data_IF_979057859934
#
_entry.id   IF_979057859934
#
_cell.length_a   1.000
_cell.length_b   1.000
_cell.length_c   1.000
_cell.angle_alpha   90.00
_cell.angle_beta   90.00
_cell.angle_gamma   90.00
#
_symmetry.space_group_name_H-M   'P 1'
#
loop_
_entity.id
_entity.type
_entity.pdbx_description
1 polymer ?
#
# COMPACT_ATOMS: atom_id res chain seq x y z
N UNK A 1 -24.38 7.94 51.88
CA UNK A 1 -25.42 7.61 50.31
C UNK A 1 -24.61 7.24 49.16
N UNK A 2 -23.53 6.72 49.29
CA UNK A 2 -22.83 6.27 47.97
C UNK A 2 -22.47 5.09 47.41
N UNK A 3 -23.12 3.89 47.82
CA UNK A 3 -22.68 2.89 47.95
C UNK A 3 -23.80 2.12 47.65
N UNK A 4 -25.00 2.29 47.01
CA UNK A 4 -26.38 1.62 46.95
C UNK A 4 -26.91 1.44 45.35
N UNK A 5 -26.01 2.40 44.34
CA UNK A 5 -26.08 1.75 42.84
C UNK A 5 -24.81 1.67 41.81
N UNK A 6 -24.11 0.60 42.58
CA UNK A 6 -23.20 -0.11 42.14
C UNK A 6 -23.25 -1.41 41.86
N UNK A 7 -25.04 -1.97 41.96
CA UNK A 7 -25.05 -3.71 42.30
C UNK A 7 -26.25 -3.92 41.76
N UNK A 8 -26.24 -3.46 40.66
CA UNK A 8 -27.75 -4.06 39.67
C UNK A 8 -27.16 -3.88 38.44
N UNK A 9 -25.80 -3.78 37.79
CA UNK A 9 -25.40 -3.98 36.71
C UNK A 9 -24.49 -5.54 36.29
N UNK A 10 -24.77 -6.07 37.46
CA UNK A 10 -24.06 -7.71 37.30
C UNK A 10 -25.12 -8.62 36.73
N UNK A 11 -25.23 -9.00 35.52
CA UNK A 11 -25.95 -10.38 35.01
C UNK A 11 -27.43 -10.11 34.10
N UNK A 12 -26.72 -9.00 32.98
CA UNK A 12 -27.68 -9.55 32.25
C UNK A 12 -26.30 -8.96 30.85
N UNK A 13 -25.43 -9.83 30.52
CA UNK A 13 -24.87 -9.61 28.91
C UNK A 13 -25.97 -9.54 27.55
N UNK A 14 -26.55 -8.59 28.09
CA UNK A 14 -27.82 -8.37 26.76
C UNK A 14 -26.90 -9.05 25.26
N UNK A 15 -26.73 -9.98 24.54
CA UNK A 15 -26.29 -10.27 23.61
C UNK A 15 -26.70 -9.07 22.32
N UNK A 16 -25.13 -8.49 22.18
CA UNK A 16 -25.58 -7.26 21.24
C UNK A 16 -26.15 -8.00 20.32
N UNK A 17 -27.54 -8.11 19.57
CA UNK A 17 -27.82 -8.89 18.33
C UNK A 17 -27.35 -7.90 17.44
N UNK A 18 -26.74 -8.77 16.78
CA UNK A 18 -25.91 -7.86 14.92
C UNK A 18 -26.81 -7.53 14.12
N UNK A 19 -27.23 -7.21 13.69
CA UNK A 19 -28.77 -6.90 12.60
C UNK A 19 -27.96 -6.69 11.37
N UNK A 20 -28.82 -7.94 10.42
CA UNK A 20 -28.06 -6.99 8.86
C UNK A 20 -26.73 -8.73 8.77
N UNK A 21 -27.07 -8.62 7.34
CA UNK A 21 -26.10 -9.64 6.97
C UNK A 21 -24.65 -9.31 6.39
N UNK A 22 -24.72 -8.01 6.35
CA UNK A 22 -23.18 -7.00 6.02
C UNK A 22 -22.78 -7.24 7.36
N UNK A 23 -23.41 -6.54 8.25
CA UNK A 23 -22.72 -6.43 9.92
C UNK A 23 -21.92 -7.96 10.29
N UNK A 24 -22.90 -9.46 9.96
CA UNK A 24 -22.71 -10.42 10.53
C UNK A 24 -21.25 -10.68 10.05
N UNK A 25 -21.36 -10.58 8.13
CA UNK A 25 -19.79 -10.63 8.32
C UNK A 25 -18.75 -10.11 8.64
N UNK A 26 -18.94 -8.29 9.01
CA UNK A 26 -18.25 -7.74 9.62
C UNK A 26 -17.44 -7.78 10.84
N UNK A 27 -18.84 -8.54 12.12
CA UNK A 27 -18.31 -8.95 12.41
C UNK A 27 -17.48 -10.00 13.19
N UNK A 28 -17.55 -11.21 12.05
CA UNK A 28 -16.60 -12.43 11.93
C UNK A 28 -15.31 -11.82 11.57
N UNK A 29 -14.96 -10.96 11.01
CA UNK A 29 -13.75 -10.52 10.44
C UNK A 29 -13.13 -9.91 11.71
N UNK A 30 -13.97 -9.04 12.08
CA UNK A 30 -13.47 -8.03 13.17
C UNK A 30 -12.72 -9.29 14.41
N UNK A 31 -13.57 -10.33 14.91
CA UNK A 31 -13.41 -11.01 16.27
C UNK A 31 -11.86 -11.86 15.49
N UNK A 32 -11.55 -11.99 14.53
CA UNK A 32 -10.61 -13.20 13.72
C UNK A 32 -9.17 -12.08 13.84
N UNK A 33 -9.10 -11.21 13.85
CA UNK A 33 -8.06 -9.61 14.21
C UNK A 33 -8.07 -9.37 15.15
N UNK A 34 -8.76 -8.66 16.23
CA UNK A 34 -9.01 -8.16 17.09
C UNK A 34 -7.94 -8.59 18.21
N UNK A 35 -7.40 -8.00 18.96
CA UNK A 35 -7.05 -8.24 20.18
C UNK A 35 -8.56 -9.00 21.63
N UNK A 36 -7.80 -9.16 22.57
CA UNK A 36 -8.81 -9.67 23.84
C UNK A 36 -9.76 -8.60 24.59
N UNK A 37 -9.40 -7.66 23.88
CA UNK A 37 -10.36 -6.28 24.53
C UNK A 37 -11.44 -5.62 23.30
N UNK A 38 -11.08 -6.74 21.99
CA UNK A 38 -11.84 -6.15 21.12
C UNK A 38 -11.48 -4.87 20.20
N UNK A 39 -10.29 -4.57 20.86
CA UNK A 39 -9.08 -3.43 19.62
C UNK A 39 -9.01 -4.34 18.08
N UNK A 40 -9.21 -3.46 17.09
CA UNK A 40 -8.19 -4.14 15.48
C UNK A 40 -7.17 -3.34 15.62
N UNK A 41 -6.07 -3.69 15.96
CA UNK A 41 -4.52 -2.50 15.73
C UNK A 41 -4.24 -2.34 14.25
N UNK A 42 -3.87 -1.40 13.86
CA UNK A 42 -3.05 -0.91 12.62
C UNK A 42 -2.59 -1.41 11.89
N UNK A 43 -1.44 -2.30 12.63
CA UNK A 43 -0.77 -3.62 11.90
C UNK A 43 -1.99 -4.69 11.24
N UNK A 44 -3.11 -4.91 11.94
CA UNK A 44 -3.98 -6.11 11.37
C UNK A 44 -5.20 -5.44 10.50
N UNK A 45 -5.72 -4.39 10.65
CA UNK A 45 -6.49 -3.55 10.01
C UNK A 45 -6.41 -3.96 8.16
N UNK A 46 -5.08 -4.25 7.55
CA UNK A 46 -5.13 -4.45 6.35
C UNK A 46 -5.26 -5.81 6.07
N UNK A 47 -5.04 -6.82 6.71
CA UNK A 47 -5.31 -8.18 7.11
C UNK A 47 -6.73 -8.61 6.88
N UNK A 48 -7.36 -7.94 8.14
CA UNK A 48 -9.26 -8.05 7.99
C UNK A 48 -9.41 -7.47 6.69
N UNK A 49 -8.93 -6.56 6.16
CA UNK A 49 -9.55 -5.60 4.50
C UNK A 49 -9.33 -6.48 3.89
N UNK A 50 -8.16 -7.79 3.69
CA UNK A 50 -7.63 -8.53 2.73
C UNK A 50 -8.92 -10.09 2.99
N UNK A 51 -8.84 -10.06 4.30
CA UNK A 51 -10.42 -11.49 4.29
C UNK A 51 -11.95 -10.91 3.40
N UNK A 52 -11.90 -9.56 3.22
CA UNK A 52 -13.31 -9.22 2.84
C UNK A 52 -13.04 -8.61 1.22
N UNK A 53 -11.71 -9.20 0.85
CA UNK A 53 -11.43 -9.13 -0.60
C UNK A 53 -11.18 -7.34 -0.87
N UNK A 54 -10.87 -6.34 -0.12
CA UNK A 54 -11.08 -4.89 -0.13
C UNK A 54 -9.44 -4.78 -0.62
N UNK A 55 -8.34 -4.98 0.16
CA UNK A 55 -7.17 -4.82 -0.41
C UNK A 55 -6.97 -3.06 -0.20
N UNK A 56 -7.24 -2.25 0.69
CA UNK A 56 -6.67 -1.02 0.85
C UNK A 56 -5.11 -0.56 0.72
N UNK A 57 -4.91 0.64 0.24
CA UNK A 57 -3.56 0.61 0.24
C UNK A 57 -2.64 1.43 1.71
N UNK A 58 -1.71 1.05 1.66
CA UNK A 58 -0.83 1.96 3.15
C UNK A 58 -1.32 2.70 3.82
N UNK A 59 -1.59 3.79 2.50
CA UNK A 59 -1.96 5.02 2.54
C UNK A 59 -3.37 5.32 3.30
N UNK A 60 -4.18 4.33 2.76
CA UNK A 60 -5.67 4.28 3.19
C UNK A 60 -6.04 3.56 4.29
N UNK A 61 -5.01 2.43 4.84
CA UNK A 61 -5.12 1.71 6.32
C UNK A 61 -4.58 2.88 7.46
N UNK A 62 -3.42 3.96 7.14
CA UNK A 62 -3.11 4.98 7.95
C UNK A 62 -4.36 6.27 7.83
N UNK A 63 -4.90 6.82 6.89
CA UNK A 63 -6.01 7.49 6.70
C UNK A 63 -7.05 6.90 7.68
N UNK A 64 -7.63 5.79 7.42
CA UNK A 64 -8.35 4.91 8.28
C UNK A 64 -8.20 5.23 10.10
N UNK A 65 -7.05 4.44 10.16
CA UNK A 65 -6.17 5.57 11.46
C UNK A 65 -6.61 6.44 11.94
N UNK A 66 -6.13 7.63 11.38
CA UNK A 66 -5.89 8.89 11.25
C UNK A 66 -7.63 9.40 11.91
N UNK A 67 -8.35 9.18 10.59
CA UNK A 67 -9.94 9.55 11.47
C UNK A 67 -10.43 8.84 11.92
N UNK A 68 -10.37 7.33 12.56
CA UNK A 68 -10.68 7.05 14.13
C UNK A 68 -10.26 7.78 15.47
N UNK A 69 -9.04 7.99 14.71
CA UNK A 69 -7.77 8.84 16.25
C UNK A 69 -8.16 10.42 16.23
N UNK A 70 -8.57 11.05 15.50
CA UNK A 70 -8.63 12.78 15.82
C UNK A 70 -10.25 13.38 15.74
N UNK A 71 -10.64 12.13 16.27
CA UNK A 71 -12.22 12.34 15.98
C UNK A 71 -12.76 11.40 17.92
N UNK A 72 -11.76 10.33 17.63
CA UNK A 72 -11.59 8.92 18.74
C UNK A 72 -11.69 9.35 20.49
N UNK A 73 -12.18 8.74 21.72
CA UNK A 73 -12.21 8.74 22.59
C UNK A 73 -10.68 9.59 22.97
N UNK A 74 -10.67 10.71 24.28
CA UNK A 74 -9.56 10.95 24.79
C UNK A 74 -8.72 10.15 25.56
N UNK A 75 -8.53 8.74 24.89
CA UNK A 75 -7.32 8.04 24.69
C UNK A 75 -6.77 7.57 23.78
N UNK A 76 -5.41 7.09 23.97
CA UNK A 76 -4.15 6.70 23.21
C UNK A 76 -5.11 5.98 21.79
N UNK A 77 -4.58 6.60 21.01
CA UNK A 77 -5.95 5.64 20.19
C UNK A 77 -4.91 4.77 19.05
N UNK A 78 -4.80 3.66 19.14
CA UNK A 78 -3.39 2.77 18.13
C UNK A 78 -4.78 1.76 17.65
N UNK A 79 -5.61 1.99 17.76
CA UNK A 79 -6.76 0.84 17.22
C UNK A 79 -8.11 0.80 16.42
N UNK A 80 -9.16 0.31 15.88
CA UNK A 80 -10.12 0.54 15.47
C UNK A 80 -11.11 -0.30 16.65
N UNK A 81 -11.98 0.31 17.13
CA UNK A 81 -13.80 -0.28 17.58
C UNK A 81 -14.75 -0.83 16.42
N UNK A 82 -15.08 -1.89 16.72
CA UNK A 82 -15.57 -2.35 16.24
C UNK A 82 -16.66 -1.74 15.18
N UNK A 83 -17.45 -0.11 15.63
CA UNK A 83 -18.32 0.45 14.77
C UNK A 83 -17.12 1.32 13.99
N UNK A 84 -16.29 2.07 14.00
CA UNK A 84 -15.17 2.37 13.35
C UNK A 84 -15.58 1.30 11.97
N UNK A 85 -14.44 0.15 12.53
CA UNK A 85 -14.51 -0.83 11.68
C UNK A 85 -15.27 -0.77 10.68
N UNK A 86 -16.56 -1.47 10.76
CA UNK A 86 -17.95 -0.99 9.75
C UNK A 86 -17.89 -0.10 9.32
N UNK A 87 -17.87 1.33 9.55
CA UNK A 87 -18.18 2.40 8.71
C UNK A 87 -17.05 2.86 7.86
N UNK A 88 -16.12 2.44 8.05
CA UNK A 88 -15.01 2.71 6.99
C UNK A 88 -14.87 1.84 5.75
N UNK A 89 -15.37 0.29 6.63
CA UNK A 89 -15.39 -0.85 5.81
C UNK A 89 -16.54 -0.53 4.56
N UNK A 90 -17.91 -0.07 5.53
CA UNK A 90 -18.81 0.15 4.56
C UNK A 90 -18.52 1.24 3.65
N UNK A 91 -18.23 2.21 3.56
CA UNK A 91 -17.55 3.48 2.91
C UNK A 91 -17.09 2.69 1.94
N UNK A 92 -15.85 1.85 2.19
CA UNK A 92 -14.74 1.09 1.40
C UNK A 92 -16.01 0.25 -0.01
N UNK A 93 -16.27 -0.28 0.68
CA UNK A 93 -17.15 -1.31 0.00
C UNK A 93 -18.44 -0.54 -0.77
N UNK A 94 -18.75 0.10 -0.71
CA UNK A 94 -19.66 1.32 -1.59
C UNK A 94 -19.08 2.37 -2.37
N UNK A 95 -17.83 2.66 -2.10
CA UNK A 95 -16.73 3.40 -3.32
C UNK A 95 -16.44 1.85 -4.44
N UNK A 96 -16.11 1.08 -4.22
CA UNK A 96 -15.82 -0.49 -5.26
C UNK A 96 -17.02 -0.52 -6.07
N UNK A 97 -18.17 -0.59 -5.18
CA UNK A 97 -19.14 -0.85 -6.02
C UNK A 97 -19.70 -0.04 -7.30
N UNK A 98 -19.51 1.81 -6.74
CA UNK A 98 -19.75 2.67 -7.39
C UNK A 98 -18.21 2.48 -8.93
N UNK A 99 -17.59 2.00 -8.62
CA UNK A 99 -16.59 1.43 -9.45
C UNK A 99 -15.70 3.45 -10.22
N UNK A 100 -15.58 3.90 -9.47
CA UNK A 100 -14.60 5.52 -9.49
C UNK A 100 -13.57 5.71 -10.44
N UNK A 101 -13.85 6.34 -11.44
CA UNK A 101 -13.00 6.28 -12.83
C UNK A 101 -11.48 7.14 -11.66
N UNK A 102 -10.14 6.18 -11.70
CA UNK A 102 -8.89 7.55 -11.70
C UNK A 102 -9.35 8.69 -12.57
N UNK A 103 -8.76 9.73 -11.66
CA UNK A 103 -8.90 10.80 -12.81
C UNK A 103 -7.23 10.65 -13.64
N UNK A 104 -7.50 10.82 -14.67
CA UNK A 104 -6.75 10.85 -15.46
C UNK A 104 -5.87 11.94 -16.38
N UNK A 105 -4.46 12.41 -15.86
CA UNK A 105 -4.07 13.84 -15.54
C UNK A 105 -4.10 13.98 -17.56
N UNK A 106 -4.45 15.05 -17.71
CA UNK A 106 -4.46 15.44 -19.78
C UNK A 106 -3.14 15.50 -20.24
N UNK A 107 -2.10 15.34 -19.19
CA UNK A 107 -1.01 15.31 -20.20
C UNK A 107 -0.89 13.71 -20.91
N UNK A 108 -1.34 12.73 -19.95
CA UNK A 108 -1.57 11.45 -20.76
C UNK A 108 -1.95 10.83 -21.52
N UNK A 109 -3.10 11.58 -22.44
CA UNK A 109 -4.06 11.91 -23.50
C UNK A 109 -3.10 11.47 -25.04
N UNK A 110 -1.98 11.98 -24.88
CA UNK A 110 -0.77 12.33 -26.14
C UNK A 110 0.17 11.28 -26.51
N UNK A 111 0.50 10.31 -24.82
CA UNK A 111 1.16 9.08 -25.44
C UNK A 111 0.47 8.19 -25.65
N UNK A 112 -0.17 7.85 -26.46
CA UNK A 112 -0.09 6.56 -27.10
C UNK A 112 -0.82 6.38 -28.52
N UNK A 113 1.00 6.60 -28.98
CA UNK A 113 1.58 6.40 -30.05
C UNK A 113 1.91 4.57 -30.27
N UNK A 114 0.58 3.94 -30.50
CA UNK A 114 0.91 2.87 -31.48
C UNK A 114 2.25 2.55 -31.56
N UNK A 115 2.49 0.71 -30.64
CA UNK A 115 3.60 0.41 -30.09
C UNK A 115 3.12 -1.06 -30.78
N UNK A 116 4.40 -1.54 -32.21
CA UNK A 116 3.83 -2.58 -33.16
C UNK A 116 4.84 -3.60 -31.91
N UNK A 117 4.17 -4.16 -31.10
CA UNK A 117 5.20 -4.90 -30.10
C UNK A 117 5.81 -6.51 -30.95
N UNK A 118 7.02 -6.39 -31.07
CA UNK A 118 7.38 -7.96 -31.55
C UNK A 118 7.14 -8.61 -30.11
N UNK A 119 6.11 -9.52 -30.24
CA UNK A 119 5.74 -10.00 -28.86
C UNK A 119 6.74 -10.99 -28.32
N UNK A 120 8.16 -11.69 -29.22
CA UNK A 120 8.86 -12.65 -29.19
C UNK A 120 9.99 -12.32 -27.96
N UNK A 121 9.85 -10.97 -27.50
CA UNK A 121 10.89 -10.45 -26.62
C UNK A 121 10.50 -9.66 -25.49
N UNK A 122 10.29 -10.21 -24.45
CA UNK A 122 9.66 -9.89 -23.33
C UNK A 122 10.80 -9.10 -22.61
N UNK A 123 11.22 -8.01 -22.55
CA UNK A 123 12.62 -7.37 -21.95
C UNK A 123 11.84 -6.87 -20.59
N UNK A 124 12.50 -7.27 -19.63
CA UNK A 124 12.83 -6.49 -18.36
C UNK A 124 13.86 -5.65 -18.42
N UNK A 125 13.73 -4.61 -17.65
CA UNK A 125 14.52 -3.05 -17.40
C UNK A 125 14.93 -3.28 -15.85
N UNK A 126 16.40 -3.18 -15.14
CA UNK A 126 17.01 -4.01 -14.04
C UNK A 126 17.68 -2.49 -13.30
N UNK A 127 16.05 -1.48 -13.09
CA UNK A 127 16.56 -0.24 -12.62
C UNK A 127 16.76 -0.03 -10.90
N UNK A 128 17.35 0.90 -10.78
CA UNK A 128 17.09 0.77 -8.86
C UNK A 128 18.61 1.00 -8.39
N UNK A 129 18.68 1.50 -7.25
CA UNK A 129 19.74 0.96 -5.98
C UNK A 129 20.94 0.23 -7.26
N UNK A 130 22.37 1.23 -6.88
CA UNK A 130 22.95 -0.03 -7.08
C UNK A 130 24.60 -0.15 -6.56
N UNK A 131 26.07 0.72 -6.78
CA UNK A 131 26.67 0.45 -5.49
C UNK A 131 26.40 0.74 -4.14
N UNK A 132 26.64 -0.16 -3.06
CA UNK A 132 27.08 -1.42 -2.95
C UNK A 132 26.63 -2.42 -3.27
N UNK A 133 25.29 -2.40 -3.67
CA UNK A 133 24.54 -3.40 -3.52
C UNK A 133 24.40 -4.44 -4.80
N UNK A 134 23.94 -6.02 -4.59
CA UNK A 134 24.46 -7.16 -4.91
C UNK A 134 22.99 -7.74 -6.02
N UNK A 135 22.12 -7.11 -5.60
CA UNK A 135 20.95 -7.92 -5.97
C UNK A 135 20.45 -7.89 -7.50
N UNK A 136 21.13 -7.49 -8.23
CA UNK A 136 21.52 -7.69 -9.69
C UNK A 136 22.29 -8.29 -9.88
N UNK A 137 23.64 -8.76 -9.38
CA UNK A 137 24.38 -10.11 -9.84
C UNK A 137 24.19 -11.24 -9.53
N UNK A 138 23.94 -11.27 -8.14
CA UNK A 138 23.69 -12.36 -7.08
C UNK A 138 22.08 -12.92 -7.05
N UNK A 139 21.65 -12.15 -7.71
CA UNK A 139 19.88 -12.32 -7.52
C UNK A 139 19.22 -12.73 -8.91
N UNK A 140 18.59 -11.28 -9.55
CA UNK A 140 17.73 -10.93 -10.55
C UNK A 140 18.47 -11.30 -11.94
N UNK A 141 19.68 -11.09 -11.82
CA UNK A 141 20.43 -12.32 -13.24
C UNK A 141 20.42 -13.72 -13.23
N UNK A 142 20.74 -14.30 -12.57
CA UNK A 142 20.68 -15.55 -12.14
C UNK A 142 19.46 -15.88 -12.57
N UNK A 143 18.70 -15.43 -11.52
CA UNK A 143 17.24 -16.26 -12.22
C UNK A 143 16.54 -15.60 -13.28
N UNK A 144 16.55 -14.79 -14.03
CA UNK A 144 16.31 -14.37 -15.47
C UNK A 144 16.66 -15.62 -16.24
N UNK A 145 17.95 -16.13 -16.20
CA UNK A 145 18.87 -16.37 -17.16
C UNK A 145 18.53 -17.93 -16.92
N UNK A 146 17.88 -18.51 -15.94
CA UNK A 146 17.61 -19.58 -15.27
C UNK A 146 15.92 -19.74 -15.97
N UNK A 147 15.43 -18.69 -15.91
CA UNK A 147 14.19 -18.95 -16.25
C UNK A 147 13.71 -18.79 -18.07
N UNK A 148 15.04 -18.23 -18.56
CA UNK A 148 14.71 -17.44 -20.30
C UNK A 148 13.98 -16.55 -20.29
N UNK A 149 14.27 -15.14 -19.27
CA UNK A 149 13.39 -14.13 -19.38
C UNK A 149 14.89 -13.37 -20.10
N UNK A 150 14.61 -12.49 -20.80
CA UNK A 150 15.43 -11.28 -21.35
C UNK A 150 15.22 -10.23 -20.54
N UNK A 151 16.18 -9.73 -20.38
CA UNK A 151 16.50 -8.24 -19.42
C UNK A 151 17.94 -7.47 -19.69
N UNK A 152 17.71 -6.23 -19.81
CA UNK A 152 18.67 -5.22 -19.45
C UNK A 152 19.17 -5.28 -18.34
N UNK A 153 20.46 -4.77 -17.86
CA UNK A 153 21.05 -4.20 -16.99
C UNK A 153 21.93 -3.09 -17.51
N UNK A 154 21.84 -1.70 -16.99
CA UNK A 154 22.43 -0.83 -17.05
C UNK A 154 23.44 -0.43 -16.32
N UNK A 155 23.75 -1.41 -15.21
CA UNK A 155 24.89 -0.77 -14.47
C UNK A 155 26.10 -1.39 -14.72
N UNK A 156 26.88 -1.02 -15.49
CA UNK A 156 28.34 -1.33 -16.02
C UNK A 156 29.45 -0.51 -15.64
N UNK A 157 30.33 -1.32 -15.52
CA UNK A 157 32.10 -1.00 -14.59
C UNK A 157 32.23 0.71 -15.50
N UNK A 158 32.42 0.85 -16.25
CA UNK A 158 32.92 1.80 -16.87
C UNK A 158 31.97 2.82 -17.86
N UNK A 159 31.60 4.00 -17.31
CA UNK A 159 30.00 4.88 -17.11
C UNK A 159 30.70 5.46 -18.68
N UNK A 160 29.77 5.61 -19.67
CA UNK A 160 30.19 6.14 -20.62
C UNK A 160 28.49 7.32 -21.11
N UNK A 161 28.91 8.72 -21.92
CA UNK A 161 27.65 9.23 -22.18
C UNK A 161 26.91 8.28 -22.94
N UNK A 162 27.50 7.79 -24.05
CA UNK A 162 26.76 6.73 -25.44
C UNK A 162 25.79 6.01 -24.96
N UNK A 163 26.06 5.25 -23.11
CA UNK A 163 25.33 4.35 -22.37
C UNK A 163 24.07 4.78 -22.59
N UNK A 164 24.08 6.25 -21.93
CA UNK A 164 22.84 6.68 -21.76
C UNK A 164 21.59 6.92 -22.62
N UNK A 165 22.13 7.15 -23.95
CA UNK A 165 21.09 6.60 -24.77
C UNK A 165 20.57 5.33 -24.97
N UNK A 166 21.59 4.52 -25.01
CA UNK A 166 21.27 2.91 -25.07
C UNK A 166 20.27 2.43 -24.09
N UNK A 167 20.28 3.00 -22.56
CA UNK A 167 19.67 2.61 -21.31
C UNK A 167 18.37 3.82 -22.09
N UNK A 168 18.32 4.93 -22.20
CA UNK A 168 16.70 5.05 -22.63
C UNK A 168 15.78 4.49 -23.60
N UNK A 169 16.94 3.88 -24.79
CA UNK A 169 16.29 2.90 -25.79
C UNK A 169 15.67 1.52 -24.85
N UNK A 170 16.84 0.76 -24.22
CA UNK A 170 16.43 -0.19 -23.28
C UNK A 170 15.08 0.12 -22.36
N UNK A 171 14.85 1.32 -21.82
CA UNK A 171 14.08 1.93 -21.12
C UNK A 171 12.37 2.10 -21.66
N UNK A 172 12.47 2.36 -23.10
CA UNK A 172 11.64 2.69 -24.20
C UNK A 172 10.83 1.40 -24.20
N UNK A 173 11.74 0.23 -24.59
CA UNK A 173 11.72 -0.88 -25.06
C UNK A 173 10.97 -2.43 -24.16
N UNK A 174 11.76 -2.02 -23.34
CA UNK A 174 11.15 -2.88 -22.20
C UNK A 174 10.12 -3.03 -21.65
N UNK A 175 9.17 -4.15 -21.39
CA UNK A 175 8.10 -4.50 -20.77
C UNK A 175 7.99 -4.24 -19.49
N UNK A 176 8.82 -4.56 -19.00
CA UNK A 176 8.55 -4.38 -17.57
C UNK A 176 9.75 -3.68 -16.92
N UNK A 177 9.43 -2.55 -15.69
CA UNK A 177 10.41 -1.90 -15.39
C UNK A 177 10.67 -2.40 -13.96
N UNK A 178 11.81 -3.25 -13.81
CA UNK A 178 11.70 -3.75 -12.37
C UNK A 178 12.99 -3.28 -11.64
N UNK A 179 12.49 -2.63 -10.56
CA UNK A 179 13.30 -1.60 -9.66
C UNK A 179 13.40 -2.43 -8.17
N UNK A 180 14.82 -2.12 -7.30
CA UNK A 180 14.74 -2.48 -6.11
C UNK A 180 15.38 -0.58 -5.52
N UNK A 181 14.63 -0.40 -4.78
CA UNK A 181 14.96 0.61 -3.83
C UNK A 181 15.74 0.02 -1.85
N UNK A 182 16.86 -0.04 -2.54
CA UNK A 182 17.68 -0.84 -1.13
C UNK A 182 17.84 0.19 -0.13
N UNK A 183 17.94 -0.76 0.62
CA UNK A 183 18.25 0.48 2.25
C UNK A 183 19.59 0.93 2.38
N UNK A 184 21.10 0.28 1.52
CA UNK A 184 22.22 0.71 1.81
C UNK A 184 22.56 1.84 0.47
N UNK A 185 21.61 2.56 0.10
CA UNK A 185 21.66 3.45 -0.75
C UNK A 185 20.66 5.09 -0.26
N UNK A 186 20.98 5.83 -0.94
CA UNK A 186 19.83 7.40 -0.63
C UNK A 186 18.63 6.84 -1.92
N UNK A 187 18.77 6.39 -2.94
CA UNK A 187 17.91 5.65 -3.84
C UNK A 187 17.01 6.94 -4.50
N UNK A 188 17.46 8.36 -4.02
CA UNK A 188 16.52 9.40 -4.36
C UNK A 188 16.18 9.66 -5.91
N UNK A 189 17.32 9.34 -7.05
CA UNK A 189 16.72 9.35 -8.13
C UNK A 189 16.20 8.22 -9.06
N UNK A 190 16.51 6.96 -8.59
CA UNK A 190 15.62 5.48 -8.87
C UNK A 190 13.86 5.85 -8.20
N UNK A 191 13.75 6.67 -7.04
CA UNK A 191 12.13 7.18 -6.19
C UNK A 191 11.89 7.54 -7.62
N UNK A 192 12.41 8.94 -8.05
CA UNK A 192 11.90 9.81 -8.88
C UNK A 192 11.72 9.28 -9.88
N UNK A 193 12.55 8.33 -10.90
CA UNK A 193 11.98 7.38 -11.75
C UNK A 193 10.79 6.42 -11.71
N UNK A 194 10.71 5.80 -10.80
CA UNK A 194 9.49 5.08 -10.19
C UNK A 194 8.22 5.84 -10.37
N UNK A 195 8.23 6.86 -9.75
CA UNK A 195 6.95 7.93 -9.98
C UNK A 195 6.77 8.28 -10.90
N UNK A 196 7.52 8.51 -11.92
CA UNK A 196 7.52 8.83 -13.15
C UNK A 196 7.11 7.70 -14.18
N UNK A 197 7.66 6.09 -13.55
CA UNK A 197 6.98 5.26 -14.98
C UNK A 197 5.63 4.88 -14.22
N UNK A 198 5.41 4.65 -12.92
CA UNK A 198 4.03 4.54 -12.35
C UNK A 198 3.02 5.82 -13.13
N UNK A 199 3.39 6.95 -12.88
CA UNK A 199 2.75 8.06 -13.38
C UNK A 199 2.47 7.88 -15.20
N UNK A 200 3.44 7.61 -15.64
CA UNK A 200 3.08 7.08 -17.41
C UNK A 200 2.63 5.50 -17.59
N UNK A 201 2.16 5.02 -16.86
CA UNK A 201 1.23 3.83 -16.82
C UNK A 201 2.01 2.68 -17.29
N UNK A 202 3.44 3.03 -17.17
CA UNK A 202 4.31 1.51 -17.56
C UNK A 202 4.23 0.49 -16.32
N UNK A 203 4.65 -0.18 -16.72
CA UNK A 203 4.27 -2.14 -16.31
C UNK A 203 5.53 -2.23 -15.12
N UNK A 204 5.56 -1.31 -14.11
CA UNK A 204 6.32 -1.34 -12.77
C UNK A 204 6.32 -2.32 -12.01
N UNK A 205 7.55 -2.73 -11.76
CA UNK A 205 7.41 -4.44 -10.83
C UNK A 205 8.44 -3.31 -9.47
N UNK A 206 8.30 -2.85 -8.43
CA UNK A 206 9.22 -2.22 -7.58
C UNK A 206 9.13 -3.05 -6.07
N UNK A 207 10.74 -3.15 -5.66
CA UNK A 207 10.78 -3.81 -4.26
C UNK A 207 11.24 -3.09 -3.56
N UNK A 208 10.81 -2.13 -2.31
CA UNK A 208 11.29 -1.11 -1.41
C UNK A 208 12.12 -2.14 -0.05
N UNK A 209 13.44 -1.97 0.31
CA UNK A 209 13.99 -2.64 1.01
C UNK A 209 13.69 -1.92 2.00
N UNK A 210 13.35 -2.37 3.57
CA UNK A 210 13.45 -1.85 4.68
C UNK A 210 14.93 -1.46 5.07
N UNK A 211 14.87 0.01 6.05
CA UNK A 211 16.21 0.16 7.25
C UNK A 211 15.93 -0.77 8.18
N UNK A 212 17.13 -1.41 8.30
CA UNK A 212 17.44 -2.52 9.69
C UNK A 212 17.77 -1.90 10.79
N UNK A 213 17.82 -0.84 10.90
CA UNK A 213 18.82 -0.04 12.08
C UNK A 213 18.67 1.65 11.86
N UNK A 214 18.81 2.20 12.74
CA UNK A 214 18.72 3.66 12.97
C UNK A 214 20.30 4.52 12.23
N UNK A 215 21.06 3.51 12.54
CA UNK A 215 22.76 3.92 12.02
C UNK A 215 22.74 3.15 10.50
N UNK A 216 22.22 3.87 9.70
CA UNK A 216 22.65 3.38 8.21
C UNK A 216 23.98 4.48 7.77
N UNK A 217 24.85 3.52 7.47
CA UNK A 217 26.04 4.04 6.39
C UNK A 217 25.57 3.93 4.76
N UNK A 218 25.81 4.68 4.02
CA UNK A 218 25.84 5.47 2.83
C UNK A 218 27.26 5.94 2.83
N UNK A 219 27.91 5.00 1.53
CA UNK A 219 29.02 5.18 0.87
C UNK A 219 30.17 5.81 1.78
N UNK A 220 30.24 5.41 3.23
CA UNK A 220 30.82 5.67 4.64
C UNK A 220 30.53 6.65 5.22
N UNK A 221 29.37 7.01 5.13
CA UNK A 221 28.56 8.37 5.73
C UNK A 221 27.73 8.24 6.69
N UNK A 222 27.53 8.44 7.96
CA UNK A 222 26.32 7.95 8.89
C UNK A 222 25.54 9.29 8.65
N UNK A 223 24.08 8.45 8.37
CA UNK A 223 23.27 9.28 7.84
C UNK A 223 22.43 9.81 9.13
N UNK A 224 22.48 11.56 9.15
CA UNK A 224 21.87 12.41 10.29
C UNK A 224 20.49 11.93 10.65
N UNK A 225 19.86 11.96 11.48
CA UNK A 225 18.72 11.82 12.22
C UNK A 225 17.61 12.57 11.62
N UNK A 226 17.67 14.12 10.54
CA UNK A 226 17.33 14.44 9.93
C UNK A 226 16.83 14.12 8.41
N UNK A 227 18.16 13.55 8.07
CA UNK A 227 18.12 12.98 6.83
C UNK A 227 17.89 11.58 6.89
N UNK A 228 17.45 10.79 7.43
CA UNK A 228 16.89 9.38 7.87
C UNK A 228 15.48 9.77 7.98
N UNK A 229 15.02 11.05 8.47
CA UNK A 229 13.38 11.11 8.50
C UNK A 229 12.86 11.59 6.85
N UNK A 230 13.69 12.48 6.30
CA UNK A 230 13.51 12.76 5.22
C UNK A 230 13.35 11.89 3.94
N UNK A 231 14.62 10.80 4.31
CA UNK A 231 14.47 9.84 3.15
C UNK A 231 13.51 8.70 3.12
N UNK A 232 12.76 8.44 4.65
CA UNK A 232 11.95 7.75 5.14
C UNK A 232 10.31 8.13 4.56
N UNK A 233 10.42 9.38 4.59
CA UNK A 233 9.28 10.39 4.04
C UNK A 233 9.35 9.91 2.59
N UNK A 234 9.94 10.60 2.23
CA UNK A 234 10.21 10.37 0.91
C UNK A 234 9.84 8.79 0.60
N UNK A 235 10.10 8.01 1.02
CA UNK A 235 9.95 6.25 0.27
C UNK A 235 8.48 5.81 0.55
N UNK A 236 7.82 6.78 1.69
CA UNK A 236 6.61 6.77 2.08
C UNK A 236 5.40 7.46 0.58
N UNK A 237 6.14 8.25 0.45
CA UNK A 237 5.62 9.44 -0.29
C UNK A 237 5.45 8.42 -1.75
N UNK A 238 6.46 7.87 -2.28
CA UNK A 238 6.42 6.98 -3.31
C UNK A 238 5.74 6.10 -3.66
N UNK A 239 5.63 5.17 -1.80
CA UNK A 239 4.70 4.34 -1.81
C UNK A 239 3.32 4.76 -2.20
N UNK A 240 3.07 5.40 -1.65
CA UNK A 240 1.46 6.48 -1.63
C UNK A 240 1.31 6.02 -3.29
N UNK A 241 2.03 6.87 -3.89
CA UNK A 241 1.89 7.06 -5.03
C UNK A 241 1.86 6.25 -6.39
N UNK A 242 3.01 4.84 -5.66
CA UNK A 242 2.53 3.89 -6.41
C UNK A 242 1.47 3.00 -6.20
N UNK A 243 0.97 2.94 -4.75
CA UNK A 243 -0.14 2.35 -4.81
C UNK A 243 -1.74 2.85 -5.32
N UNK A 244 -1.37 4.15 -5.47
CA UNK A 244 -2.96 5.20 -6.01
C UNK A 244 -2.61 4.61 -7.26
N UNK A 245 -1.80 4.01 -8.28
CA UNK A 245 -2.11 3.65 -9.55
C UNK A 245 -2.30 2.45 -9.70
N UNK A 246 -2.72 1.60 -8.10
CA UNK A 246 -2.67 0.14 -8.06
C UNK A 246 -1.51 -1.00 -8.24
N UNK A 247 -0.55 -0.44 -8.27
CA UNK A 247 0.71 -1.86 -8.21
C UNK A 247 0.87 -1.72 -6.41
N UNK A 248 1.75 -3.07 -6.55
CA UNK A 248 1.95 -3.53 -5.12
C UNK A 248 3.18 -2.87 -4.86
N UNK A 249 3.75 -3.00 -3.99
CA UNK A 249 5.22 -2.64 -3.43
C UNK A 249 5.75 -4.18 -2.92
N UNK A 250 6.54 -4.64 -2.92
CA UNK A 250 7.27 -5.69 -2.60
C UNK A 250 8.35 -5.26 -1.14
N UNK A 251 8.68 -6.00 -0.75
CA UNK A 251 9.43 -6.00 0.73
C UNK A 251 10.82 -6.94 0.38
N UNK A 252 10.59 -8.12 -0.50
CA UNK A 252 11.83 -9.26 -1.32
C UNK A 252 11.58 -9.01 -2.23
N UNK A 253 13.12 -9.27 -3.06
CA UNK A 253 13.55 -9.13 -4.09
C UNK A 253 12.56 -10.50 -4.82
N UNK A 254 13.19 -11.36 -4.09
CA UNK A 254 12.63 -12.95 -4.65
C UNK A 254 11.55 -13.07 -4.87
N UNK A 255 10.43 -12.58 -3.91
CA UNK A 255 9.33 -12.49 -4.29
C UNK A 255 9.07 -11.46 -5.81
N UNK A 256 9.61 -10.29 -5.95
CA UNK A 256 9.02 -9.68 -6.85
C UNK A 256 9.39 -10.39 -8.03
N UNK A 257 10.54 -11.32 -8.13
CA UNK A 257 10.88 -11.70 -9.29
C UNK A 257 10.32 -12.82 -9.99
N UNK A 258 9.37 -13.71 -8.76
CA UNK A 258 8.63 -14.86 -8.74
C UNK A 258 7.39 -14.04 -9.93
N UNK A 259 7.35 -12.64 -9.08
CA UNK A 259 5.87 -12.26 -9.47
C UNK A 259 6.02 -11.71 -11.07
N UNK A 260 7.46 -11.30 -11.14
CA UNK A 260 7.64 -10.77 -12.82
C UNK A 260 7.63 -11.91 -13.65
N UNK A 261 8.25 -12.80 -12.94
CA UNK A 261 7.78 -14.35 -13.89
C UNK A 261 6.52 -14.69 -14.43
N UNK A 262 5.84 -14.40 -13.14
CA UNK A 262 3.67 -14.96 -13.59
C UNK A 262 3.45 -14.15 -14.64
N UNK A 263 4.05 -12.25 -14.18
CA UNK A 263 3.54 -11.65 -15.60
C UNK A 263 4.40 -11.77 -16.75
N UNK A 264 5.52 -12.25 -16.69
CA UNK A 264 5.87 -12.58 -17.79
C UNK A 264 5.89 -14.00 -18.75
N UNK A 265 4.87 -14.35 -18.23
CA UNK A 265 4.61 -16.10 -18.19
C UNK A 265 3.17 -16.16 -18.72
N UNK A 266 2.05 -15.40 -18.11
CA UNK A 266 1.07 -15.30 -18.20
C UNK A 266 0.39 -13.87 -19.07
N UNK A 267 1.17 -13.26 -19.19
CA UNK A 267 1.22 -11.80 -20.00
C UNK A 267 -0.03 -10.98 -19.17
N UNK A 268 -0.03 -10.79 -17.80
CA UNK A 268 -1.22 -9.94 -17.29
C UNK A 268 -0.33 -8.69 -17.17
N UNK A 269 -1.35 -8.02 -16.29
CA UNK A 269 -0.54 -5.99 -15.88
C UNK A 269 -0.49 -6.76 -14.09
N UNK A 270 0.57 -5.84 -13.66
CA UNK A 270 1.08 -6.46 -12.69
C UNK A 270 0.26 -5.69 -11.46
N UNK A 271 -0.75 -4.73 -11.80
CA UNK A 271 -1.91 -4.62 -10.28
C UNK A 271 -2.96 -5.76 -10.32
N UNK A 272 -2.65 -6.96 -11.77
CA UNK A 272 -4.12 -8.17 -11.47
C UNK A 272 -2.82 -9.40 -10.69
N UNK A 273 -1.66 -9.20 -10.03
CA UNK A 273 -1.34 -9.72 -9.17
C UNK A 273 -2.12 -9.90 -7.98
N UNK A 274 -2.02 -11.13 -7.54
CA UNK A 274 -2.96 -11.47 -6.42
C UNK A 274 -2.13 -11.88 -4.57
N UNK A 275 -2.29 -12.55 -3.69
CA UNK A 275 -2.07 -12.83 -2.48
C UNK A 275 -1.03 -14.25 -3.15
N UNK A 276 -1.93 -15.46 -4.00
CA UNK A 276 -2.01 -16.31 -4.68
C UNK A 276 -0.15 -16.35 -4.77
N UNK A 277 0.17 -15.17 -5.78
CA UNK A 277 1.18 -14.36 -6.55
C UNK A 277 2.84 -14.31 -5.81
N UNK A 278 2.01 -13.86 -4.51
CA UNK A 278 2.98 -13.35 -3.36
C UNK A 278 3.35 -11.86 -3.05
N UNK A 279 2.22 -11.44 -4.14
CA UNK A 279 2.24 -10.00 -4.10
C UNK A 279 1.17 -9.30 -2.89
N UNK A 280 1.13 -8.33 -2.34
CA UNK A 280 0.01 -7.52 -1.79
C UNK A 280 -0.94 -6.97 -2.95
N UNK A 281 -1.96 -7.55 -3.37
CA UNK A 281 -3.15 -6.37 -4.36
C UNK A 281 -3.23 -4.75 -3.67
N UNK A 282 -3.73 -3.98 -4.59
CA UNK A 282 -3.97 -2.99 -4.19
C UNK A 282 -5.06 -2.56 -4.75
N UNK A 283 -6.70 -2.14 -4.46
CA UNK A 283 -7.76 -2.02 -5.31
C UNK A 283 -8.05 -0.71 -5.24
N UNK A 284 -8.13 0.48 -5.81
CA UNK A 284 -8.62 1.85 -5.83
C UNK A 284 -8.09 2.79 -4.64
N UNK A 285 -6.50 2.13 -4.67
CA UNK A 285 -5.59 3.24 -3.47
C UNK A 285 -6.00 4.59 -3.76
N UNK A 286 -6.33 5.14 -4.93
CA UNK A 286 -6.67 6.74 -4.98
C UNK A 286 -7.91 7.20 -4.47
N UNK A 287 -8.90 6.23 -3.60
CA UNK A 287 -9.74 6.82 -3.00
C UNK A 287 -9.48 7.27 -1.73
N UNK A 288 -9.94 8.63 -1.25
CA UNK A 288 -9.86 9.39 -0.15
C UNK A 288 -11.18 8.58 0.84
N UNK A 289 -10.57 7.95 2.32
CA UNK A 289 -11.29 7.14 3.17
C UNK A 289 -11.39 8.02 4.43
N UNK A 290 -12.33 8.07 5.09
CA UNK A 290 -12.98 8.57 6.41
C UNK A 290 -13.93 9.75 6.66
N UNK A 291 -14.62 9.91 5.58
CA UNK A 291 -15.28 10.77 5.28
C UNK A 291 -16.71 10.60 5.43
N UNK A 292 -17.22 9.56 5.52
CA UNK A 292 -18.43 8.55 6.40
C UNK A 292 -18.45 8.74 7.55
N UNK A 293 -17.04 8.16 8.31
CA UNK A 293 -16.62 8.11 9.87
C UNK A 293 -16.74 10.07 10.54
N UNK A 294 -16.51 11.16 9.95
CA UNK A 294 -16.32 12.14 10.21
C UNK A 294 -17.58 12.81 10.15
N UNK A 295 -18.49 12.31 8.79
CA UNK A 295 -19.57 13.23 8.88
C UNK A 295 -20.78 12.65 9.87
N UNK A 296 -20.31 11.31 10.12
CA UNK A 296 -21.64 10.23 11.28
C UNK A 296 -21.27 11.10 12.77
N UNK A 297 -19.86 11.28 13.03
CA UNK A 297 -19.42 11.89 14.37
C UNK A 297 -20.06 13.18 14.37
N UNK A 298 -19.92 14.01 13.29
CA UNK A 298 -20.37 15.51 13.32
C UNK A 298 -21.67 15.54 13.57
N UNK A 299 -22.38 14.63 13.17
CA UNK A 299 -24.01 14.57 13.22
C UNK A 299 -24.47 14.15 14.32
N UNK A 300 -23.60 13.18 14.93
CA UNK A 300 -23.93 12.71 16.37
C UNK A 300 -23.71 13.70 17.33
N UNK A 301 -22.44 14.14 17.48
CA UNK A 301 -21.70 15.38 18.23
C UNK A 301 -23.36 16.58 18.42
N UNK A 302 -23.11 16.82 16.65
CA UNK A 302 -24.54 18.08 16.88
C UNK A 302 -25.86 17.28 17.74
N UNK A 303 -26.04 16.62 17.86
CA UNK A 303 -27.16 15.75 18.67
C UNK A 303 -26.93 15.54 19.91
N UNK A 304 -25.76 15.07 20.31
CA UNK A 304 -25.37 14.77 21.68
C UNK A 304 -23.85 15.87 22.04
N UNK A 305 -24.98 17.13 22.56
CA UNK A 305 -24.89 18.21 23.14
C UNK A 305 -24.17 18.42 24.43
N UNK A 306 -24.44 17.58 25.29
CA UNK A 306 -23.49 17.20 26.71
C UNK A 306 -22.58 16.22 26.37
N UNK A 307 -22.11 15.18 25.45
CA UNK A 307 -20.78 14.69 25.44
C UNK A 307 -20.92 13.32 26.63
N UNK A 308 -21.90 12.98 26.05
CA UNK A 308 -22.76 11.48 27.47
C UNK A 308 -22.25 10.47 26.25
N UNK A 309 -22.14 9.98 25.32
CA UNK A 309 -21.58 9.22 24.13
C UNK A 309 -22.29 8.48 23.94
N UNK A 310 -24.05 8.85 24.06
CA UNK A 310 -25.17 7.59 23.78
C UNK A 310 -26.09 9.08 23.23
N UNK A 311 -27.22 8.49 22.56
CA UNK A 311 -28.38 9.04 21.97
C UNK A 311 -29.96 8.01 22.61
N UNK A 312 -30.17 8.83 22.95
CA UNK A 312 -32.04 8.12 23.32
C UNK A 312 -32.68 8.07 22.16
N UNK A 313 -33.94 7.66 22.31
CA UNK A 313 -34.82 7.08 21.16
C UNK A 313 -35.39 8.39 21.11
N UNK A 314 -35.44 9.50 21.92
CA UNK A 314 -36.45 10.53 21.92
C UNK A 314 -35.27 12.04 20.65
N UNK A 315 -34.00 11.47 20.48
CA UNK A 315 -33.01 12.80 20.06
C UNK A 315 -33.01 12.16 19.00
#
# INVERSE_FOLDING_TARGET
>A
MAQTFRRQLSSERTKTKVWGPLTRELIKVFKEFCDSDQHLHEKNIRDACNALDLYPSTSQVHEMMVCAMDYGSPCKPDHFTFGEFCVLVAELKTYYQLNPKPPVPVSMVRIRAERNIDRKKRRVFLGGSCNPTKWRAEIAIPFFKENGITFYNPQVQNWKPELMELEAQAKQMADIMFFVIDSKTRAISSMIEVAYLVATQRQVVVTMCEYKSSNICVDSETLTDSEMLDLVKGRLILTDLVERNGVPIFTDVRKALACTKTIVKQGCHVSELTLKDGAHPVKHGHLKLGRALLELREAFNSVDSEDLGWLSSED
#
